data_IF_741959108158
#
_entry.id   IF_741959108158
#
_cell.length_a   1.000
_cell.length_b   1.000
_cell.length_c   1.000
_cell.angle_alpha   90.00
_cell.angle_beta   90.00
_cell.angle_gamma   90.00
#
_symmetry.space_group_name_H-M   'P 1'
#
loop_
_entity.id
_entity.type
_entity.pdbx_description
1 polymer ?
#
# COMPACT_ATOMS: atom_id res chain seq x y z
N UNK A 1 -27.04 26.40 -11.82
CA UNK A 1 -26.84 25.91 -10.23
C UNK A 1 -24.87 25.47 -10.45
N UNK A 2 -24.00 26.58 -10.93
CA UNK A 2 -22.90 26.29 -11.38
C UNK A 2 -22.29 25.76 -9.60
N UNK A 3 -21.77 24.46 -9.45
CA UNK A 3 -21.17 24.46 -8.69
C UNK A 3 -19.73 24.63 -8.36
N UNK A 4 -19.30 25.57 -8.10
CA UNK A 4 -17.43 25.80 -8.07
C UNK A 4 -16.99 24.88 -8.62
N UNK A 5 -15.55 24.57 -9.79
CA UNK A 5 -14.52 23.58 -9.93
C UNK A 5 -13.99 23.14 -8.52
N UNK A 6 -13.70 24.42 -7.45
CA UNK A 6 -13.27 23.81 -6.26
C UNK A 6 -13.92 23.19 -5.12
N UNK A 7 -15.35 23.24 -4.77
CA UNK A 7 -16.47 22.69 -4.52
C UNK A 7 -16.49 21.13 -4.40
N UNK A 8 -16.56 21.02 -5.98
CA UNK A 8 -16.49 19.34 -6.41
C UNK A 8 -15.07 18.54 -6.40
N UNK A 9 -13.93 19.26 -6.50
CA UNK A 9 -12.49 18.47 -5.71
C UNK A 9 -12.56 18.57 -4.40
N UNK A 10 -13.26 19.30 -3.35
CA UNK A 10 -13.77 18.80 -2.04
C UNK A 10 -13.88 17.69 -1.89
N UNK A 11 -15.44 17.30 -2.47
CA UNK A 11 -16.03 16.41 -2.04
C UNK A 11 -15.28 14.48 -2.31
N UNK A 12 -14.94 14.90 -3.92
CA UNK A 12 -13.51 13.87 -4.14
C UNK A 12 -13.20 13.24 -3.60
N UNK A 13 -12.42 14.33 -2.38
CA UNK A 13 -11.55 13.69 -1.50
C UNK A 13 -11.68 13.34 -0.07
N UNK A 14 -13.35 13.24 0.14
CA UNK A 14 -13.73 12.64 1.46
C UNK A 14 -14.17 11.27 0.86
N UNK A 15 -14.72 10.76 -0.30
CA UNK A 15 -15.02 9.49 -0.85
C UNK A 15 -14.11 8.93 -1.25
N UNK A 16 -12.27 9.63 -1.77
CA UNK A 16 -11.79 8.80 -2.57
C UNK A 16 -11.29 7.63 -1.66
N UNK A 17 -10.64 7.71 -0.45
CA UNK A 17 -10.37 6.88 0.92
C UNK A 17 -11.20 5.41 0.60
N UNK A 18 -12.25 5.18 -0.02
CA UNK A 18 -13.76 4.03 -0.45
C UNK A 18 -12.98 3.34 -1.23
N UNK A 19 -12.15 4.31 -2.61
CA UNK A 19 -11.46 3.13 -3.50
C UNK A 19 -10.92 1.62 -3.81
N UNK A 20 -10.19 1.84 -2.71
CA UNK A 20 -9.21 1.07 -2.26
C UNK A 20 -10.02 -0.11 -1.24
N UNK A 21 -11.38 0.25 -0.57
CA UNK A 21 -11.95 -0.69 -0.19
C UNK A 21 -13.27 -1.83 -0.95
N UNK A 22 -13.57 -0.83 -1.76
CA UNK A 22 -14.47 -0.80 -2.85
C UNK A 22 -13.66 -2.00 -3.61
N UNK A 23 -12.75 -1.99 -3.79
CA UNK A 23 -11.63 -2.26 -5.03
C UNK A 23 -11.54 -4.16 -4.52
N UNK A 24 -10.73 -4.02 -3.31
CA UNK A 24 -10.01 -5.09 -2.41
C UNK A 24 -11.13 -5.83 -2.09
N UNK A 25 -12.91 -5.36 -1.70
CA UNK A 25 -13.93 -6.29 -1.59
C UNK A 25 -14.53 -6.67 -2.60
N UNK A 26 -14.27 -5.88 -3.54
CA UNK A 26 -15.12 -6.96 -5.03
C UNK A 26 -14.22 -7.91 -5.91
N UNK A 27 -12.61 -7.50 -5.60
CA UNK A 27 -11.72 -8.63 -6.57
C UNK A 27 -11.93 -9.14 -5.73
N UNK A 28 -11.16 -9.74 -4.00
CA UNK A 28 -11.02 -10.83 -3.18
C UNK A 28 -12.14 -11.21 -3.25
N UNK A 29 -12.64 -10.85 -2.55
CA UNK A 29 -14.09 -11.26 -1.90
C UNK A 29 -15.27 -11.98 -3.14
N UNK A 30 -15.68 -11.19 -4.36
CA UNK A 30 -16.84 -11.35 -4.82
C UNK A 30 -16.25 -11.93 -6.39
N UNK A 31 -14.68 -11.52 -6.75
CA UNK A 31 -14.72 -11.90 -7.73
C UNK A 31 -12.94 -12.86 -7.47
N UNK A 32 -13.24 -13.19 -6.05
CA UNK A 32 -11.62 -14.18 -5.70
C UNK A 32 -10.58 -13.98 -7.05
N UNK A 33 -10.07 -12.60 -7.09
CA UNK A 33 -9.00 -12.65 -8.31
C UNK A 33 -8.09 -11.26 -7.69
N UNK A 34 -6.64 -11.42 -7.37
CA UNK A 34 -6.37 -10.50 -7.11
C UNK A 34 -5.46 -9.97 -7.95
N UNK A 35 -6.28 -10.17 -9.51
CA UNK A 35 -5.73 -9.01 -10.57
C UNK A 35 -6.97 -7.97 -10.81
N UNK A 36 -8.11 -8.59 -10.51
CA UNK A 36 -9.41 -7.94 -10.92
C UNK A 36 -9.08 -6.56 -9.39
N UNK A 37 -8.67 -7.08 -8.24
CA UNK A 37 -8.28 -6.24 -7.10
C UNK A 37 -7.18 -4.98 -7.33
N UNK A 38 -6.28 -5.45 -8.08
CA UNK A 38 -5.49 -4.36 -7.75
C UNK A 38 -5.54 -3.19 -9.02
N UNK A 39 -6.11 -3.90 -10.56
CA UNK A 39 -6.30 -3.15 -11.06
C UNK A 39 -7.91 -2.50 -11.47
N UNK A 40 -8.82 -2.69 -10.14
CA UNK A 40 -10.22 -1.68 -9.98
C UNK A 40 -9.22 -0.06 -8.74
N UNK A 41 -8.21 -1.13 -8.21
CA UNK A 41 -7.55 -0.08 -6.98
C UNK A 41 -6.86 1.31 -7.55
N UNK A 42 -6.18 0.40 -8.64
CA UNK A 42 -5.27 1.89 -9.59
C UNK A 42 -6.16 2.48 -10.57
N UNK A 43 -7.22 1.86 -11.13
CA UNK A 43 -8.05 2.28 -12.31
C UNK A 43 -8.58 3.58 -11.17
N UNK A 44 -9.38 3.35 -10.47
CA UNK A 44 -10.17 4.48 -9.43
C UNK A 44 -8.52 5.31 -9.08
N UNK A 45 -7.53 5.13 -8.67
CA UNK A 45 -6.43 6.07 -8.33
C UNK A 45 -6.72 7.03 -9.57
N UNK A 46 -5.80 6.54 -10.26
CA UNK A 46 -5.78 7.02 -11.94
C UNK A 46 -6.95 7.96 -12.31
N UNK A 47 -7.77 7.66 -12.01
CA UNK A 47 -9.20 8.55 -12.55
C UNK A 47 -9.13 9.47 -11.60
N UNK A 48 -9.26 9.64 -10.20
CA UNK A 48 -9.00 10.84 -9.07
C UNK A 48 -7.80 11.24 -9.77
N UNK A 49 -6.57 10.90 -9.86
CA UNK A 49 -5.47 11.89 -10.06
C UNK A 49 -5.47 12.67 -11.29
N UNK A 50 -6.14 11.80 -12.39
CA UNK A 50 -6.18 12.72 -13.69
C UNK A 50 -7.04 14.22 -13.71
N UNK A 51 -8.21 13.31 -12.98
CA UNK A 51 -9.11 14.79 -12.86
C UNK A 51 -8.89 15.99 -11.61
N UNK A 52 -7.56 15.47 -10.78
CA UNK A 52 -7.15 16.47 -9.77
C UNK A 52 -5.76 16.71 -10.19
N UNK A 53 -4.94 16.66 -11.25
CA UNK A 53 -4.03 17.05 -12.01
C UNK A 53 -3.27 16.57 -10.92
N UNK A 54 -3.35 15.81 -9.59
CA UNK A 54 -2.48 15.29 -8.79
C UNK A 54 -1.20 14.42 -9.34
N UNK A 55 -0.16 14.49 -10.18
CA UNK A 55 0.58 13.30 -10.45
C UNK A 55 1.74 13.83 -10.55
N UNK A 56 2.22 15.05 -9.38
CA UNK A 56 3.75 15.81 -9.21
C UNK A 56 4.07 15.09 -8.25
N UNK A 57 5.31 14.87 -8.96
CA UNK A 57 6.14 13.53 -7.24
C UNK A 57 6.97 15.17 -6.25
N UNK A 58 7.03 15.84 -6.24
CA UNK A 58 7.46 16.65 -5.71
C UNK A 58 8.68 17.33 -5.59
N UNK A 59 9.42 17.60 -4.88
CA UNK A 59 11.33 18.05 -5.07
C UNK A 59 12.26 17.07 -4.86
N UNK A 60 12.92 16.48 -5.27
CA UNK A 60 14.26 15.61 -5.69
C UNK A 60 14.83 15.86 -4.73
N UNK A 61 15.61 14.57 -4.36
CA UNK A 61 16.61 14.64 -3.46
C UNK A 61 17.68 16.00 -3.57
N UNK A 62 18.08 16.51 -2.51
CA UNK A 62 18.83 17.36 -2.79
C UNK A 62 20.29 17.51 -1.96
N UNK A 63 19.94 17.31 -0.85
CA UNK A 63 20.78 16.60 0.22
C UNK A 63 21.42 15.61 0.31
N UNK A 64 23.14 15.80 1.00
CA UNK A 64 23.55 14.34 1.44
C UNK A 64 22.47 13.65 2.80
N UNK A 65 21.81 14.27 3.49
CA UNK A 65 20.95 14.01 4.71
C UNK A 65 19.89 13.56 4.17
N UNK A 66 19.24 13.93 2.92
CA UNK A 66 18.24 13.69 2.16
C UNK A 66 18.33 11.85 1.73
N UNK A 67 19.38 11.68 1.03
CA UNK A 67 19.84 10.20 0.94
C UNK A 67 20.33 9.31 2.00
N UNK A 68 20.82 9.83 3.36
CA UNK A 68 20.87 9.27 4.31
C UNK A 68 19.41 8.96 4.49
N UNK A 69 18.75 9.78 4.74
CA UNK A 69 16.98 9.13 5.39
C UNK A 69 16.63 8.30 4.43
N UNK A 70 16.95 8.33 3.11
CA UNK A 70 16.09 7.46 1.79
C UNK A 70 16.82 5.93 2.52
N UNK A 71 18.47 6.01 2.11
CA UNK A 71 18.61 4.93 2.38
C UNK A 71 18.39 3.91 4.22
N UNK A 72 17.90 4.51 5.54
CA UNK A 72 17.70 4.38 6.33
C UNK A 72 16.59 4.21 6.36
N UNK A 73 15.09 4.60 5.69
CA UNK A 73 13.90 4.03 5.40
C UNK A 73 14.01 3.14 4.33
N UNK A 74 14.54 2.32 3.38
CA UNK A 74 14.65 1.63 2.54
C UNK A 74 15.10 0.38 3.39
N UNK A 75 16.43 0.57 3.97
CA UNK A 75 16.65 -0.25 5.41
C UNK A 75 15.25 -0.89 6.00
N UNK A 76 14.96 0.09 6.96
CA UNK A 76 13.86 -0.44 8.00
C UNK A 76 12.99 -0.87 7.32
N UNK A 77 12.43 -0.23 5.67
CA UNK A 77 11.03 -0.80 5.43
C UNK A 77 11.31 -2.59 4.97
N UNK A 78 12.26 -2.67 4.12
CA UNK A 78 12.75 -3.89 3.93
C UNK A 78 12.67 -5.27 4.83
N UNK A 79 13.02 -4.98 6.31
CA UNK A 79 12.69 -5.34 7.32
C UNK A 79 11.24 -5.78 7.59
N UNK A 80 10.50 -5.56 7.05
CA UNK A 80 8.98 -5.83 7.24
C UNK A 80 8.72 -7.49 6.73
N UNK A 81 9.49 -7.92 5.42
CA UNK A 81 9.05 -8.95 4.69
C UNK A 81 9.94 -10.04 5.82
N UNK A 82 11.17 -9.85 6.46
CA UNK A 82 12.55 -10.40 7.24
C UNK A 82 11.24 -10.83 8.08
N UNK A 83 10.50 -10.04 8.88
CA UNK A 83 9.86 -10.51 10.54
C UNK A 83 8.52 -11.25 9.61
N UNK A 84 7.81 -10.95 8.39
CA UNK A 84 6.99 -11.42 8.19
C UNK A 84 7.49 -13.28 7.86
N UNK A 85 8.75 -13.50 7.24
CA UNK A 85 9.12 -14.65 6.75
C UNK A 85 9.47 -15.43 8.01
N UNK A 86 9.82 -14.93 9.32
CA UNK A 86 10.28 -15.60 10.43
C UNK A 86 9.32 -15.81 11.29
N UNK A 87 7.66 -15.14 11.78
CA UNK A 87 6.91 -14.79 12.60
C UNK A 87 5.90 -15.73 11.68
N UNK A 88 5.59 -15.80 10.54
CA UNK A 88 4.80 -16.53 9.96
C UNK A 88 4.04 -18.18 10.47
N UNK A 89 4.74 -18.83 11.24
CA UNK A 89 4.28 -19.84 11.72
C UNK A 89 3.70 -19.59 12.88
N UNK A 90 4.00 -18.23 13.60
CA UNK A 90 2.74 -17.57 14.49
C UNK A 90 1.70 -16.54 14.03
N UNK A 91 2.19 -16.01 12.78
CA UNK A 91 1.19 -15.27 12.23
C UNK A 91 -0.52 -15.68 11.26
N UNK A 92 0.43 -16.77 10.47
CA UNK A 92 -0.95 -17.28 9.63
C UNK A 92 -2.28 -18.29 10.42
N UNK A 93 -3.31 -18.37 9.65
CA UNK A 93 -4.13 -19.09 10.25
C UNK A 93 -4.01 -20.76 10.32
N UNK A 94 -4.31 -21.36 11.29
CA UNK A 94 -4.24 -22.66 11.34
C UNK A 94 -4.37 -23.49 10.34
N UNK A 95 -5.70 -23.72 9.55
CA UNK A 95 -5.94 -24.29 8.30
C UNK A 95 -5.14 -23.79 6.62
N UNK A 96 -4.77 -22.67 6.57
CA UNK A 96 -4.16 -21.82 5.70
C UNK A 96 -3.36 -22.79 5.23
N UNK A 97 -3.29 -23.00 3.62
CA UNK A 97 -2.65 -23.95 2.69
C UNK A 97 -2.38 -22.50 1.87
N UNK A 98 -1.10 -21.74 2.20
CA UNK A 98 -0.58 -20.63 1.76
C UNK A 98 -0.66 -20.72 0.22
N UNK A 99 -0.20 -21.73 -0.73
CA UNK A 99 -0.04 -22.01 -1.86
C UNK A 99 -1.47 -22.53 -2.74
N UNK A 100 -2.20 -23.09 -2.20
CA UNK A 100 -3.46 -23.21 -2.95
C UNK A 100 -4.01 -21.77 -2.80
N UNK A 101 -3.85 -21.10 -1.84
CA UNK A 101 -4.74 -19.67 -1.19
C UNK A 101 -4.23 -18.60 -2.50
N UNK A 102 -3.29 -18.61 -2.82
CA UNK A 102 -2.07 -18.06 -3.18
C UNK A 102 -3.00 -18.45 -5.38
N UNK A 103 -2.68 -19.50 -5.70
CA UNK A 103 -2.98 -20.00 -6.64
C UNK A 103 -4.92 -19.93 -6.69
N UNK A 104 -5.46 -20.06 -5.93
CA UNK A 104 -6.91 -19.63 -6.31
C UNK A 104 -6.97 -18.01 -6.66
N UNK A 105 -6.40 -17.48 -5.73
CA UNK A 105 -6.49 -15.60 -5.99
C UNK A 105 -5.44 -15.37 -7.78
N UNK A 106 -5.22 -16.62 -8.47
CA UNK A 106 -4.53 -16.29 -9.83
C UNK A 106 -3.12 -15.95 -9.37
N UNK A 107 -2.27 -15.96 -8.62
CA UNK A 107 -0.98 -15.54 -8.23
C UNK A 107 0.00 -17.07 -7.86
N UNK A 108 -0.10 -17.53 -8.90
CA UNK A 108 0.70 -18.99 -9.35
C UNK A 108 1.46 -18.65 -10.76
N UNK A 109 2.74 -19.61 -10.74
CA UNK A 109 3.49 -19.43 -12.05
C UNK A 109 4.36 -18.35 -12.46
N UNK A 110 3.96 -17.73 -13.57
CA UNK A 110 4.35 -16.91 -14.19
C UNK A 110 3.53 -15.47 -13.88
N UNK A 111 2.17 -15.50 -14.10
CA UNK A 111 1.42 -14.46 -13.74
C UNK A 111 1.92 -14.09 -12.14
N UNK A 112 2.25 -14.88 -11.17
CA UNK A 112 3.07 -14.37 -9.89
C UNK A 112 4.41 -13.52 -10.10
N UNK A 113 4.88 -14.13 -10.96
CA UNK A 113 6.84 -13.35 -11.00
C UNK A 113 5.92 -11.38 -11.21
N UNK A 114 5.19 -11.99 -12.22
CA UNK A 114 4.72 -10.20 -12.76
C UNK A 114 4.06 -9.67 -11.91
N UNK A 115 2.75 -10.13 -11.35
CA UNK A 115 2.85 -9.48 -9.74
C UNK A 115 3.35 -9.00 -8.96
N UNK A 116 4.67 -9.46 -8.66
CA UNK A 116 5.54 -9.19 -7.60
C UNK A 116 6.18 -7.90 -8.36
N UNK A 117 6.73 -7.96 -9.60
CA UNK A 117 7.74 -7.05 -10.14
C UNK A 117 6.68 -5.49 -9.89
N UNK A 118 5.29 -5.77 -10.59
CA UNK A 118 4.36 -5.08 -10.77
C UNK A 118 4.17 -4.17 -9.28
N UNK A 119 4.24 -5.08 -8.24
CA UNK A 119 3.84 -4.50 -6.69
C UNK A 119 4.67 -3.96 -6.49
N UNK A 120 6.42 -4.02 -6.31
CA UNK A 120 6.84 -3.17 -6.03
C UNK A 120 7.71 -2.28 -6.47
N UNK A 121 7.12 -1.85 -7.87
CA UNK A 121 7.39 -0.93 -9.04
C UNK A 121 6.77 -0.15 -9.71
N UNK A 122 5.00 -0.41 -9.89
CA UNK A 122 4.30 0.62 -10.29
C UNK A 122 3.23 1.11 -9.19
N UNK A 123 2.67 0.14 -8.18
CA UNK A 123 2.15 -0.02 -6.69
C UNK A 123 2.56 1.34 -5.76
N UNK A 124 3.62 1.32 -5.35
CA UNK A 124 3.84 2.28 -4.37
C UNK A 124 4.06 3.95 -5.17
N UNK A 125 4.29 3.79 -6.30
CA UNK A 125 4.33 5.18 -6.88
C UNK A 125 2.89 5.52 -7.39
N UNK A 126 1.97 4.97 -7.61
CA UNK A 126 0.66 4.99 -7.59
C UNK A 126 0.12 5.73 -6.37
N UNK A 127 0.37 4.59 -5.60
CA UNK A 127 -0.50 4.50 -4.13
C UNK A 127 0.30 6.15 -3.50
N UNK A 128 1.15 6.00 -3.42
CA UNK A 128 2.16 7.44 -2.91
C UNK A 128 1.70 8.96 -3.14
N UNK A 129 1.49 8.68 -5.11
CA UNK A 129 0.72 9.92 -5.46
C UNK A 129 -0.72 10.40 -4.94
N UNK A 130 -1.34 8.93 -4.68
CA UNK A 130 -2.71 9.42 -4.25
C UNK A 130 -2.77 9.37 -2.86
N UNK A 131 -2.02 8.59 -1.98
CA UNK A 131 -1.85 8.98 -0.20
C UNK A 131 -1.66 10.60 -0.10
N UNK A 132 -0.34 10.46 -0.58
CA UNK A 132 0.26 11.08 0.19
C UNK A 132 0.49 12.71 -0.76
N UNK A 133 0.35 12.72 -2.31
CA UNK A 133 0.04 13.66 -3.16
C UNK A 133 -1.30 14.25 -2.91
N UNK A 134 -2.21 13.59 -3.50
CA UNK A 134 -3.30 13.73 -3.39
C UNK A 134 -4.22 13.92 -2.01
N UNK A 135 -4.26 12.68 -1.52
CA UNK A 135 -4.73 12.99 0.06
C UNK A 135 -4.04 13.57 1.11
N UNK A 136 -2.43 13.84 0.90
CA UNK A 136 -2.13 14.23 2.00
C UNK A 136 -2.42 15.20 2.68
N UNK A 137 -1.64 15.55 4.24
CA UNK A 137 -2.37 16.43 5.36
C UNK A 137 -1.19 17.35 5.60
N UNK A 138 -0.89 18.32 5.77
CA UNK A 138 0.42 19.12 6.76
C UNK A 138 0.27 18.80 8.39
N UNK A 139 -0.49 18.29 8.26
CA UNK A 139 -0.92 17.79 10.15
C UNK A 139 0.80 17.02 10.41
N UNK A 140 0.69 17.50 12.10
CA UNK A 140 2.20 16.78 12.07
C UNK A 140 1.85 15.01 12.98
N UNK A 141 0.28 14.86 13.39
CA UNK A 141 -0.32 14.32 14.22
C UNK A 141 -1.18 13.58 13.24
N UNK A 142 -1.34 11.47 13.89
CA UNK A 142 -2.10 11.05 12.94
C UNK A 142 -3.17 11.55 12.47
N UNK A 143 -4.01 11.44 11.01
CA UNK A 143 -4.96 11.89 10.53
C UNK A 143 -6.10 10.68 9.83
N UNK A 144 -7.14 10.93 9.41
CA UNK A 144 -7.90 10.09 9.16
C UNK A 144 -7.50 9.02 8.12
N UNK A 145 -6.67 9.82 6.97
CA UNK A 145 -6.27 9.06 6.08
C UNK A 145 -5.23 8.17 6.43
N UNK A 146 -4.24 8.33 7.47
CA UNK A 146 -3.24 7.44 7.88
C UNK A 146 -4.50 6.07 8.34
N UNK A 147 -5.49 6.17 8.89
CA UNK A 147 -6.24 5.29 9.13
C UNK A 147 -7.04 4.33 8.22
N UNK A 148 -7.05 5.14 7.07
CA UNK A 148 -8.37 4.89 5.80
C UNK A 148 -7.06 3.79 4.91
N UNK A 149 -5.72 4.33 4.96
CA UNK A 149 -4.62 3.53 4.22
C UNK A 149 -4.24 2.18 4.91
N UNK A 150 -4.40 2.44 6.40
CA UNK A 150 -3.82 1.21 6.92
C UNK A 150 -5.21 0.22 7.44
N UNK A 151 -6.60 0.67 6.88
CA UNK A 151 -7.91 -0.17 7.15
C UNK A 151 -8.51 -0.96 6.06
N UNK A 152 -7.97 -1.07 4.79
CA UNK A 152 -8.52 -1.67 3.62
C UNK A 152 -7.08 -2.90 3.27
N UNK A 153 -6.08 -2.36 4.22
CA UNK A 153 -4.92 -3.70 4.05
C UNK A 153 -5.75 -4.56 5.16
N UNK A 154 -6.40 -4.61 6.03
CA UNK A 154 -7.03 -5.54 6.53
C UNK A 154 -7.84 -6.59 6.52
N UNK A 155 -9.08 -5.50 5.23
CA UNK A 155 -9.48 -6.48 4.40
C UNK A 155 -8.68 -8.03 4.14
N UNK A 156 -7.84 -7.21 3.43
CA UNK A 156 -6.44 -8.49 2.52
C UNK A 156 -6.10 -9.48 3.77
N UNK A 157 -5.61 -8.48 4.88
CA UNK A 157 -4.79 -9.62 5.81
C UNK A 157 -5.76 -10.88 6.54
N UNK A 158 -6.94 -10.36 6.36
CA UNK A 158 -8.65 -11.34 6.74
C UNK A 158 -7.97 -13.05 6.00
N UNK A 159 -7.66 -12.72 5.14
CA UNK A 159 -7.52 -14.31 4.46
C UNK A 159 -6.20 -15.12 5.02
N UNK A 160 -5.34 -14.51 5.75
CA UNK A 160 -4.10 -15.16 5.95
C UNK A 160 -3.32 -15.22 7.36
N UNK A 161 -4.46 -14.27 7.81
CA UNK A 161 -3.40 -14.32 9.18
C UNK A 161 -4.89 -14.06 10.35
N UNK A 162 -4.21 -14.62 12.22
CA UNK A 162 -4.88 -14.54 12.98
C UNK A 162 -5.02 -12.87 13.37
N UNK A 163 -6.66 -13.03 14.06
CA UNK A 163 -6.92 -11.76 14.08
C UNK A 163 -6.22 -10.73 15.10
N UNK A 164 -5.33 -11.17 16.17
CA UNK A 164 -4.33 -10.63 16.83
C UNK A 164 -3.51 -9.64 16.39
N UNK A 165 -3.02 -10.58 15.46
CA UNK A 165 -1.79 -10.16 14.22
C UNK A 165 -2.27 -8.90 13.31
N UNK A 166 -3.88 -9.09 13.02
CA UNK A 166 -4.54 -8.31 12.62
C UNK A 166 -4.42 -7.14 13.14
N UNK A 167 -4.94 -6.65 13.98
CA UNK A 167 -4.56 -5.73 14.67
C UNK A 167 -3.24 -4.98 15.17
N UNK A 168 -2.46 -5.52 15.62
CA UNK A 168 -1.18 -5.34 15.71
C UNK A 168 -0.57 -5.17 14.49
N UNK A 169 -0.75 -5.51 12.84
CA UNK A 169 -0.06 -5.04 11.41
C UNK A 169 -0.88 -3.53 11.43
N UNK A 170 -2.42 -3.65 12.13
CA UNK A 170 -3.23 -2.40 11.41
C UNK A 170 -2.34 -1.14 12.22
N UNK A 171 -1.91 -1.64 13.33
CA UNK A 171 -1.85 -0.32 14.14
C UNK A 171 -0.01 -0.17 13.31
N UNK A 172 0.73 -0.70 12.85
CA UNK A 172 1.81 -0.89 12.22
C UNK A 172 1.86 0.39 11.04
N UNK A 173 0.44 -0.33 10.34
CA UNK A 173 0.47 0.15 8.97
C UNK A 173 -0.10 1.95 9.40
N UNK A 174 -0.94 1.90 10.39
CA UNK A 174 -1.29 3.61 10.63
C UNK A 174 0.29 4.19 10.79
N UNK A 175 1.24 3.89 11.49
CA UNK A 175 2.35 4.54 12.02
C UNK A 175 3.45 4.71 11.34
N UNK A 176 3.34 3.47 10.27
CA UNK A 176 4.11 3.68 8.90
C UNK A 176 2.97 4.91 8.22
N UNK A 177 2.26 4.66 7.92
CA UNK A 177 1.18 5.73 6.81
C UNK A 177 1.91 6.95 7.79
N UNK A 178 1.66 7.29 8.30
CA UNK A 178 2.01 8.62 9.39
C UNK A 178 3.00 8.90 9.19
N UNK A 179 4.17 8.36 9.12
CA UNK A 179 5.95 8.47 8.84
C UNK A 179 5.73 8.63 7.81
N UNK A 180 5.74 8.41 6.54
CA UNK A 180 5.82 8.46 5.32
C UNK A 180 5.39 9.66 4.62
N UNK A 181 3.60 9.85 5.11
CA UNK A 181 3.34 11.45 5.20
C UNK A 181 4.07 12.43 5.77
N UNK A 182 5.01 12.37 6.93
CA UNK A 182 5.67 13.01 7.40
C UNK A 182 7.10 13.60 6.67
N UNK A 183 7.36 12.14 6.10
CA UNK A 183 8.09 12.68 4.74
C UNK A 183 8.24 13.30 3.88
N UNK A 184 7.17 12.74 3.09
CA UNK A 184 6.62 13.67 2.13
C UNK A 184 6.66 15.26 2.35
N UNK A 185 5.66 15.36 3.89
CA UNK A 185 5.67 17.21 4.47
C UNK A 185 7.24 17.69 4.28
N UNK A 186 7.90 17.19 5.39
CA UNK A 186 9.63 17.29 5.60
C UNK A 186 10.35 17.86 4.52
N UNK A 187 10.41 16.77 3.29
CA UNK A 187 11.20 17.02 2.55
C UNK A 187 10.37 17.62 0.75
N UNK A 188 9.13 18.03 0.88
CA UNK A 188 8.63 18.34 -0.05
C UNK A 188 8.53 17.62 -1.12
N UNK A 189 8.60 15.87 -0.80
CA UNK A 189 8.78 15.19 -1.88
C UNK A 189 8.52 13.99 -1.81
N UNK A 190 7.90 13.18 -3.25
CA UNK A 190 7.69 11.69 -2.78
C UNK A 190 8.50 10.49 -2.77
N UNK A 191 9.43 10.84 -3.27
CA UNK A 191 10.75 9.81 -3.01
C UNK A 191 10.97 8.76 -2.27
N UNK A 192 10.94 9.78 -1.43
CA UNK A 192 11.37 8.76 -0.01
C UNK A 192 10.21 8.16 0.24
N UNK A 193 8.95 8.07 0.38
CA UNK A 193 8.58 7.09 0.87
C UNK A 193 8.33 6.24 -0.56
N UNK A 194 7.92 6.94 -1.94
CA UNK A 194 7.50 5.83 -3.35
C UNK A 194 9.13 4.54 -2.57
N UNK A 195 10.22 5.01 -2.31
CA UNK A 195 11.49 3.90 -2.17
C UNK A 195 11.26 2.79 -1.32
N UNK A 196 10.82 3.73 -0.52
CA UNK A 196 10.98 2.96 1.33
C UNK A 196 9.24 1.91 1.12
N UNK A 197 8.40 2.37 0.14
CA UNK A 197 7.13 1.89 0.31
C UNK A 197 7.90 0.07 -0.75
N UNK A 198 8.28 0.53 -2.00
CA UNK A 198 8.42 -0.44 -2.56
C UNK A 198 9.90 -1.26 -2.20
N UNK A 199 10.45 -1.10 -1.16
CA UNK A 199 11.04 -1.72 0.01
C UNK A 199 10.38 -2.46 0.77
N UNK A 200 9.60 -1.89 1.19
CA UNK A 200 8.27 -2.98 1.86
C UNK A 200 7.61 -3.94 1.20
N UNK A 201 7.27 -3.46 0.09
CA UNK A 201 6.21 -4.50 -0.66
C UNK A 201 6.97 -5.34 -1.40
N UNK A 202 8.15 -5.12 -1.78
CA UNK A 202 9.42 -6.02 -2.45
C UNK A 202 9.71 -7.16 -1.73
N UNK A 203 9.96 -6.98 -0.05
CA UNK A 203 10.22 -7.46 0.99
C UNK A 203 9.18 -8.27 1.14
N UNK A 204 8.44 -8.14 1.52
CA UNK A 204 6.98 -8.48 2.30
C UNK A 204 6.36 -10.01 0.66
N UNK A 205 6.55 -9.31 -0.20
CA UNK A 205 6.18 -10.43 -1.07
C UNK A 205 7.42 -11.11 -1.63
N UNK A 206 8.09 -11.28 -1.51
CA UNK A 206 9.64 -11.73 -1.50
C UNK A 206 9.40 -13.39 -0.50
N UNK A 207 9.15 -12.38 0.78
CA UNK A 207 8.72 -13.60 1.71
C UNK A 207 7.82 -14.47 1.49
N UNK A 208 6.52 -14.12 0.97
CA UNK A 208 5.41 -14.78 0.55
C UNK A 208 5.73 -16.06 0.08
N UNK A 209 6.36 -15.15 -1.47
CA UNK A 209 7.07 -16.24 -2.25
C UNK A 209 7.70 -17.59 -1.73
N UNK A 210 8.46 -16.91 -0.86
CA UNK A 210 9.32 -17.81 -0.75
C UNK A 210 8.78 -18.84 0.37
N UNK A 211 7.11 -18.00 1.23
CA UNK A 211 6.92 -18.99 2.01
C UNK A 211 5.82 -20.40 1.36
N UNK A 212 5.44 -20.07 0.16
CA UNK A 212 4.86 -20.76 -0.61
C UNK A 212 5.68 -21.78 -1.77
N UNK A 213 7.11 -21.63 -1.27
CA UNK A 213 7.77 -22.86 -2.16
C UNK A 213 8.48 -23.49 -0.92
N UNK A 214 7.72 -23.46 0.70
CA UNK A 214 8.63 -24.33 1.41
C UNK A 214 7.03 -25.22 1.88
N UNK A 215 6.39 -25.17 1.44
CA UNK A 215 5.10 -25.67 2.05
C UNK A 215 4.30 -26.28 0.90
#
# INVERSE_FOLDING_TARGET
MIISTQNRLSYLRHIAPIIPYVAVLMGLFIFQSAWVSIALYHLGMIIVLWFTRSWYLGQPIKTWHDVIVLIFMIFISFTAGVFIYWLWPLLKLAELLLTTELSDLGLSGLPWLIFIVYYFTVNPILEELFWRGYLGSPSHFVVLNDIWFAGYHVLVLLSFIQAGWIVFSFLILVGTAWLWRQLARRHQGLIIPIASHAAADASIIGAVYLLARLV
#
